data_IF_717072295511
#
_entry.id   IF_717072295511
#
_cell.length_a   1.000
_cell.length_b   1.000
_cell.length_c   1.000
_cell.angle_alpha   90.00
_cell.angle_beta   90.00
_cell.angle_gamma   90.00
#
_symmetry.space_group_name_H-M   'P 1'
#
loop_
_entity.id
_entity.type
_entity.pdbx_description
1 polymer ?
#
# COMPACT_ATOMS: atom_id res chain seq x y z
N UNK A 1 8.78 -52.69 -0.09
CA UNK A 1 7.75 -51.71 -0.11
C UNK A 1 6.58 -51.63 0.95
N UNK A 2 7.61 -50.35 2.03
CA UNK A 2 6.35 -50.06 3.34
C UNK A 2 4.83 -48.98 2.08
N UNK A 3 4.46 -49.77 2.93
CA UNK A 3 3.10 -48.77 3.04
C UNK A 3 2.97 -47.33 3.66
N UNK A 4 2.88 -46.43 3.05
CA UNK A 4 2.18 -45.33 3.79
C UNK A 4 1.17 -45.43 4.62
N UNK A 5 1.05 -44.66 5.75
CA UNK A 5 -0.59 -45.00 6.32
C UNK A 5 -1.51 -44.00 6.42
N UNK A 6 -2.38 -44.96 5.15
CA UNK A 6 -3.64 -44.04 4.88
C UNK A 6 -4.69 -43.73 6.06
N UNK A 7 -4.53 -42.33 6.19
CA UNK A 7 -5.38 -41.53 7.06
C UNK A 7 -7.11 -41.46 6.89
N UNK A 8 -7.58 -42.63 7.79
CA UNK A 8 -8.47 -42.67 7.46
C UNK A 8 -9.82 -41.91 8.53
N UNK A 9 -10.52 -41.21 7.45
CA UNK A 9 -11.33 -39.66 8.15
C UNK A 9 -12.70 -40.45 8.14
N UNK A 10 -12.87 -41.23 8.67
CA UNK A 10 -14.15 -41.77 9.09
C UNK A 10 -14.69 -41.39 10.63
N UNK A 11 -14.51 -39.93 11.22
CA UNK A 11 -14.79 -39.37 12.33
C UNK A 11 -16.03 -39.29 12.15
N UNK A 12 -16.95 -39.90 12.99
CA UNK A 12 -18.66 -39.53 13.04
C UNK A 12 -19.01 -38.11 13.25
N UNK A 13 -19.75 -37.83 13.74
CA UNK A 13 -20.39 -36.43 14.29
C UNK A 13 -20.04 -36.31 15.40
N UNK A 14 -20.31 -37.51 15.73
CA UNK A 14 -20.55 -37.53 17.59
C UNK A 14 -19.12 -37.80 17.97
N UNK A 15 -18.34 -38.33 17.35
CA UNK A 15 -16.70 -38.12 17.84
C UNK A 15 -15.96 -36.56 17.79
N UNK A 16 -16.92 -36.27 17.17
CA UNK A 16 -16.20 -34.83 17.11
C UNK A 16 -16.74 -33.87 17.62
N UNK A 17 -17.96 -33.81 18.08
CA UNK A 17 -19.33 -33.71 19.39
C UNK A 17 -18.16 -33.97 21.02
N UNK A 18 -17.64 -35.20 20.86
CA UNK A 18 -16.92 -35.37 22.23
C UNK A 18 -15.53 -35.03 22.76
N UNK A 19 -15.16 -34.90 21.31
CA UNK A 19 -13.66 -34.02 21.11
C UNK A 19 -13.70 -32.67 21.46
N UNK A 20 -14.62 -32.09 21.03
CA UNK A 20 -15.16 -30.47 21.48
C UNK A 20 -15.64 -30.83 22.80
N UNK A 21 -16.55 -31.23 22.91
CA UNK A 21 -16.71 -31.50 25.23
C UNK A 21 -15.37 -31.70 25.66
N UNK A 22 -14.80 -32.64 25.32
CA UNK A 22 -13.26 -32.71 26.20
C UNK A 22 -12.09 -31.76 25.85
N UNK A 23 -12.18 -30.93 25.12
CA UNK A 23 -11.32 -29.82 25.02
C UNK A 23 -11.58 -28.81 25.86
N UNK A 24 -13.10 -28.73 25.68
CA UNK A 24 -13.87 -27.58 26.86
C UNK A 24 -13.82 -27.91 28.10
N UNK A 25 -13.82 -28.95 28.32
CA UNK A 25 -13.52 -29.40 29.97
C UNK A 25 -12.54 -29.46 30.86
N UNK A 26 -11.35 -29.44 29.41
CA UNK A 26 -9.51 -29.11 30.14
C UNK A 26 -9.66 -27.70 30.37
N UNK A 27 -9.65 -27.62 31.72
CA UNK A 27 -8.80 -26.31 32.14
C UNK A 27 -7.63 -26.23 32.35
N UNK A 28 -6.61 -26.77 31.01
CA UNK A 28 -5.06 -26.35 30.41
C UNK A 28 -5.28 -24.78 30.15
N UNK A 29 -4.54 -23.86 31.26
CA UNK A 29 -4.35 -22.91 30.47
C UNK A 29 -3.19 -23.07 29.28
N UNK A 30 -3.86 -22.87 28.49
CA UNK A 30 -2.76 -23.19 27.40
C UNK A 30 -2.31 -21.63 26.85
N UNK A 31 -0.83 -21.73 27.68
CA UNK A 31 0.43 -20.52 27.45
C UNK A 31 0.45 -20.64 26.14
N UNK A 32 0.12 -20.08 25.00
CA UNK A 32 0.29 -19.05 23.63
C UNK A 32 1.79 -18.93 23.77
N UNK A 33 2.69 -20.03 24.23
CA UNK A 33 4.25 -18.88 23.52
C UNK A 33 3.19 -18.10 22.24
N UNK A 34 3.86 -16.96 22.28
CA UNK A 34 4.30 -15.95 21.39
C UNK A 34 5.31 -16.65 20.46
N UNK A 35 5.06 -17.06 19.14
CA UNK A 35 5.86 -17.60 18.28
C UNK A 35 6.46 -16.15 17.98
N UNK A 36 7.86 -16.33 17.85
CA UNK A 36 9.10 -15.30 17.78
C UNK A 36 9.40 -15.58 16.50
N UNK A 37 8.59 -15.31 15.31
CA UNK A 37 9.41 -15.81 13.99
C UNK A 37 9.76 -14.05 13.41
N UNK A 38 11.36 -13.95 13.74
CA UNK A 38 12.28 -13.72 13.29
C UNK A 38 12.49 -14.09 11.84
N UNK A 39 12.02 -13.85 10.80
CA UNK A 39 12.20 -14.35 9.58
C UNK A 39 13.16 -13.58 9.24
N UNK A 40 14.79 -13.98 9.14
CA UNK A 40 15.80 -12.82 8.68
C UNK A 40 15.90 -13.22 6.95
N UNK A 41 15.52 -11.98 6.60
CA UNK A 41 15.59 -12.04 5.21
C UNK A 41 17.04 -11.37 4.64
N UNK A 42 18.17 -10.96 5.55
CA UNK A 42 19.58 -10.82 4.76
C UNK A 42 20.08 -9.23 5.81
N UNK A 43 20.17 -8.70 5.38
CA UNK A 43 21.07 -7.27 6.13
C UNK A 43 19.85 -6.26 5.74
N UNK A 44 19.64 -5.52 6.48
CA UNK A 44 18.04 -4.52 6.19
C UNK A 44 19.24 -3.04 6.45
N UNK A 45 18.95 -2.49 5.53
CA UNK A 45 19.27 -0.60 5.09
C UNK A 45 18.03 -0.44 5.97
N UNK A 46 18.57 0.39 7.04
CA UNK A 46 18.22 1.29 7.88
C UNK A 46 17.67 3.05 7.37
N UNK A 47 16.00 2.58 6.11
CA UNK A 47 15.83 4.12 6.21
C UNK A 47 14.48 4.40 6.85
N UNK A 48 14.36 5.63 6.77
CA UNK A 48 12.86 6.22 7.13
C UNK A 48 11.97 7.14 6.52
N UNK A 49 11.25 7.81 6.57
CA UNK A 49 10.15 8.51 5.61
C UNK A 49 10.84 9.68 4.89
N UNK A 50 11.56 10.19 6.32
CA UNK A 50 12.52 11.76 5.28
C UNK A 50 13.16 11.32 4.14
N UNK A 51 13.78 10.30 4.10
CA UNK A 51 14.65 9.76 3.05
C UNK A 51 13.71 9.17 1.61
N UNK A 52 12.65 8.63 1.72
CA UNK A 52 11.82 8.65 0.89
C UNK A 52 10.34 9.77 0.00
N UNK A 53 10.47 10.58 0.78
CA UNK A 53 9.60 11.65 0.25
C UNK A 53 10.69 12.13 -1.11
N UNK A 54 11.88 12.63 -0.62
CA UNK A 54 13.00 13.12 -2.02
C UNK A 54 13.30 11.78 -2.77
N UNK A 55 12.96 10.67 -2.66
CA UNK A 55 13.27 9.60 -3.35
C UNK A 55 12.16 9.36 -4.21
N UNK A 56 10.72 9.80 -3.73
CA UNK A 56 9.38 9.70 -5.04
C UNK A 56 9.44 11.09 -5.84
N UNK A 57 10.41 11.81 -5.77
CA UNK A 57 10.45 13.10 -6.53
C UNK A 57 11.70 12.51 -8.08
N UNK A 58 11.50 11.65 -8.37
CA UNK A 58 12.69 10.71 -9.45
C UNK A 58 14.01 10.64 -8.97
N UNK A 59 14.53 11.44 -7.69
CA UNK A 59 16.01 11.10 -7.74
C UNK A 59 16.44 10.26 -6.55
N UNK A 60 15.54 9.03 -6.76
CA UNK A 60 16.40 7.71 -6.45
C UNK A 60 17.02 6.78 -7.45
N UNK A 61 16.96 7.11 -9.02
CA UNK A 61 18.22 7.14 -9.59
C UNK A 61 19.52 7.91 -9.65
N UNK A 62 19.60 8.98 -9.49
CA UNK A 62 20.80 10.33 -8.80
C UNK A 62 21.13 9.59 -7.77
N UNK A 63 20.37 9.20 -6.90
CA UNK A 63 20.70 8.96 -5.12
C UNK A 63 21.89 7.66 -5.51
N UNK A 64 20.92 6.70 -6.18
CA UNK A 64 21.66 5.40 -6.68
C UNK A 64 22.82 5.66 -7.37
N UNK A 65 22.89 6.60 -8.03
CA UNK A 65 24.20 6.97 -9.30
C UNK A 65 25.23 7.64 -8.30
N UNK A 66 24.96 8.03 -6.86
CA UNK A 66 25.79 8.99 -6.11
C UNK A 66 26.64 7.99 -5.59
N UNK A 67 27.62 7.71 -6.13
CA UNK A 67 28.49 6.41 -5.32
C UNK A 67 29.28 7.41 -4.30
N UNK A 68 29.10 6.72 -3.12
CA UNK A 68 30.38 7.15 -1.90
C UNK A 68 29.24 8.26 -1.10
N UNK A 69 29.08 8.01 0.21
CA UNK A 69 28.32 8.53 1.06
C UNK A 69 27.26 10.03 1.32
N UNK A 70 26.01 9.20 1.46
CA UNK A 70 25.37 10.80 2.51
C UNK A 70 25.73 9.85 4.04
N UNK A 71 26.31 10.55 4.74
CA UNK A 71 26.57 10.44 6.52
C UNK A 71 26.48 11.70 6.97
N UNK A 72 25.80 11.80 8.04
CA UNK A 72 25.25 13.01 9.05
C UNK A 72 26.88 12.83 9.59
N UNK A 73 27.65 13.43 9.49
CA UNK A 73 29.38 14.17 10.09
C UNK A 73 29.85 12.67 11.12
N UNK A 74 29.51 11.81 11.16
CA UNK A 74 30.34 10.44 11.89
C UNK A 74 30.07 8.97 11.42
N UNK A 75 30.91 9.55 9.81
CA UNK A 75 31.62 7.81 9.61
C UNK A 75 33.09 7.75 10.22
N UNK A 76 33.15 7.48 11.75
CA UNK A 76 34.43 7.40 12.81
C UNK A 76 33.57 6.52 13.27
N UNK A 77 33.63 4.93 13.01
CA UNK A 77 33.04 3.52 14.40
C UNK A 77 31.90 2.92 13.65
N UNK A 78 31.44 2.89 12.45
CA UNK A 78 31.04 1.57 12.23
C UNK A 78 31.33 1.37 11.46
N UNK A 79 32.06 0.55 11.21
CA UNK A 79 32.34 -1.13 10.20
C UNK A 79 30.58 -1.66 10.02
N UNK A 80 29.89 -1.36 9.27
CA UNK A 80 28.47 -2.26 8.67
C UNK A 80 29.20 -3.79 8.87
N UNK A 81 29.36 -3.91 10.02
CA UNK A 81 29.85 -5.41 9.62
C UNK A 81 28.57 -6.14 9.86
N UNK A 82 28.35 -7.55 9.19
CA UNK A 82 27.36 -8.70 9.51
C UNK A 82 27.84 -9.40 10.85
N UNK A 83 28.32 -8.57 12.10
CA UNK A 83 28.95 -9.20 13.28
C UNK A 83 28.04 -9.71 14.02
N UNK A 84 27.60 -10.96 13.83
CA UNK A 84 26.47 -11.59 14.66
C UNK A 84 25.38 -12.96 14.39
N UNK A 85 25.41 -12.82 12.91
CA UNK A 85 24.77 -13.93 12.18
C UNK A 85 26.05 -14.50 11.13
N UNK A 86 26.50 -15.81 11.67
CA UNK A 86 27.30 -16.24 10.22
C UNK A 86 26.97 -16.75 9.38
N UNK A 87 26.74 -16.21 8.16
CA UNK A 87 26.19 -16.29 6.89
C UNK A 87 26.65 -17.90 6.58
N UNK A 88 26.99 -18.59 7.32
CA UNK A 88 26.85 -20.10 7.02
C UNK A 88 25.92 -20.77 8.07
N UNK A 89 24.73 -20.12 8.49
CA UNK A 89 23.77 -20.89 9.15
C UNK A 89 22.27 -20.70 8.69
N UNK A 90 21.71 -19.91 7.48
CA UNK A 90 20.96 -19.50 6.91
C UNK A 90 21.62 -19.48 5.09
N UNK A 91 21.91 -20.15 4.59
CA UNK A 91 22.04 -20.13 3.23
C UNK A 91 20.91 -19.01 2.23
N UNK A 92 20.51 -17.87 2.59
CA UNK A 92 19.66 -17.66 1.78
C UNK A 92 19.67 -17.18 0.43
N UNK A 93 19.14 -16.93 -0.36
CA UNK A 93 19.31 -16.58 -2.07
C UNK A 93 19.62 -14.61 -1.86
N UNK A 94 20.91 -14.03 -2.41
CA UNK A 94 20.12 -12.76 -1.76
C UNK A 94 19.17 -12.53 -2.57
N UNK A 95 18.93 -10.77 -1.96
CA UNK A 95 17.72 -10.24 -2.70
C UNK A 95 18.28 -9.73 -4.31
N UNK A 96 17.90 -10.09 -5.74
CA UNK A 96 18.51 -10.02 -6.57
C UNK A 96 17.60 -8.88 -7.23
N UNK A 97 16.56 -8.66 -7.89
CA UNK A 97 15.59 -7.26 -8.27
C UNK A 97 15.03 -6.73 -7.22
N UNK A 98 14.40 -7.13 -6.21
CA UNK A 98 13.83 -6.54 -5.11
C UNK A 98 13.93 -6.80 -3.75
N UNK A 99 13.83 -5.90 -3.03
CA UNK A 99 13.30 -6.14 -1.30
C UNK A 99 12.50 -6.26 -1.10
N UNK A 100 11.64 -7.11 -0.21
CA UNK A 100 10.55 -7.66 0.54
C UNK A 100 9.81 -5.86 0.59
N UNK A 101 8.58 -6.22 0.31
CA UNK A 101 7.37 -4.96 0.86
C UNK A 101 6.28 -5.67 1.93
N UNK A 102 5.77 -4.65 2.60
CA UNK A 102 4.98 -4.96 3.52
C UNK A 102 3.50 -4.12 3.04
N UNK A 103 2.60 -4.96 3.04
CA UNK A 103 1.12 -4.39 2.25
C UNK A 103 0.48 -4.39 3.39
N UNK A 104 -0.26 -3.08 4.21
CA UNK A 104 -1.31 -2.32 5.43
C UNK A 104 -2.24 -2.78 4.69
N UNK A 105 -2.80 -3.86 4.55
CA UNK A 105 -4.44 -3.99 4.23
C UNK A 105 -5.73 -4.13 5.09
N UNK A 106 -6.72 -4.42 4.65
CA UNK A 106 -8.05 -4.69 5.11
C UNK A 106 -8.71 -3.24 5.10
N UNK A 107 -8.50 -2.15 3.78
CA UNK A 107 -9.47 -1.25 3.60
C UNK A 107 -9.84 -0.69 2.35
N UNK A 108 -10.65 -1.77 1.76
CA UNK A 108 -10.73 -2.85 2.08
C UNK A 108 -10.08 -4.27 2.15
N UNK A 109 -10.84 -5.57 2.12
CA UNK A 109 -10.10 -6.52 1.46
C UNK A 109 -9.85 -6.75 0.49
N UNK A 110 -11.06 -6.30 -0.45
CA UNK A 110 -10.89 -6.34 -2.07
C UNK A 110 -9.95 -5.53 -2.98
N UNK A 111 -9.35 -4.53 -2.30
CA UNK A 111 -8.25 -3.52 -2.47
C UNK A 111 -7.22 -3.47 -2.35
N UNK A 112 -6.71 -4.92 -1.19
CA UNK A 112 -6.09 -5.35 -1.27
C UNK A 112 -5.33 -6.71 -1.51
N UNK A 113 -6.12 -7.15 -2.24
CA UNK A 113 -5.84 -8.22 -3.41
C UNK A 113 -5.68 -8.13 -4.68
N UNK A 114 -6.33 -7.06 -4.97
CA UNK A 114 -6.12 -5.95 -6.40
C UNK A 114 -4.34 -5.55 -6.33
N UNK A 115 -4.51 -5.13 -5.46
CA UNK A 115 -2.73 -4.25 -5.14
C UNK A 115 -1.94 -5.32 -5.18
N UNK A 116 -2.08 -6.63 -5.03
CA UNK A 116 -1.55 -7.56 -4.54
C UNK A 116 -0.75 -8.15 -5.94
N UNK A 117 -2.23 -8.37 -7.27
CA UNK A 117 -2.06 -8.35 -8.28
C UNK A 117 -1.42 -7.74 -8.71
N UNK A 118 -1.28 -6.20 -8.74
CA UNK A 118 -1.18 -5.43 -9.46
C UNK A 118 0.25 -5.21 -9.21
N UNK A 119 1.10 -5.39 -7.92
CA UNK A 119 2.39 -5.20 -7.58
C UNK A 119 2.68 -6.88 -8.52
N UNK A 120 2.51 -7.75 -8.56
CA UNK A 120 2.78 -8.69 -9.32
C UNK A 120 3.07 -8.33 -10.76
N UNK A 121 2.31 -8.09 -11.27
CA UNK A 121 2.20 -7.67 -12.78
C UNK A 121 3.27 -6.41 -13.41
N UNK A 122 3.03 -5.60 -12.35
CA UNK A 122 4.08 -4.50 -11.74
C UNK A 122 5.45 -4.82 -11.93
N UNK A 123 5.64 -5.72 -10.93
CA UNK A 123 7.22 -6.35 -11.48
C UNK A 123 7.50 -7.27 -12.40
N UNK A 124 6.57 -8.44 -12.99
CA UNK A 124 6.44 -8.58 -14.09
C UNK A 124 7.17 -8.24 -15.09
N UNK A 125 6.49 -7.18 -15.40
CA UNK A 125 6.99 -5.94 -16.33
C UNK A 125 8.18 -5.15 -16.32
N UNK A 126 9.02 -5.54 -15.31
CA UNK A 126 10.41 -5.09 -15.02
C UNK A 126 10.96 -6.00 -15.35
N UNK A 127 11.01 -7.36 -14.54
CA UNK A 127 11.49 -8.60 -14.83
C UNK A 127 11.96 -8.98 -16.39
N UNK A 128 10.55 -9.02 -17.45
CA UNK A 128 10.48 -8.96 -18.56
C UNK A 128 11.81 -7.90 -19.54
N UNK A 129 11.75 -6.45 -18.75
CA UNK A 129 12.39 -6.21 -19.62
C UNK A 129 13.86 -6.09 -19.10
N UNK A 130 14.46 -6.89 -17.97
CA UNK A 130 15.63 -7.11 -17.46
C UNK A 130 15.53 -8.51 -18.42
N UNK A 131 15.08 -9.19 -18.78
CA UNK A 131 15.18 -10.84 -19.60
C UNK A 131 15.43 -10.51 -21.06
N UNK A 132 14.63 -9.51 -21.43
CA UNK A 132 14.92 -9.00 -22.92
C UNK A 132 16.50 -8.50 -22.95
N UNK A 133 17.34 -7.68 -22.24
CA UNK A 133 18.41 -7.17 -22.11
C UNK A 133 19.70 -8.30 -21.86
N UNK A 134 19.17 -9.13 -21.12
CA UNK A 134 19.82 -9.92 -20.47
C UNK A 134 20.01 -11.51 -21.33
N UNK A 135 19.20 -11.56 -21.93
CA UNK A 135 18.96 -12.89 -22.77
C UNK A 135 18.48 -14.30 -21.44
N UNK A 136 18.07 -14.10 -20.07
CA UNK A 136 17.68 -14.80 -19.22
C UNK A 136 16.09 -14.97 -19.07
N UNK A 137 15.73 -16.27 -19.03
CA UNK A 137 14.12 -16.06 -18.95
C UNK A 137 13.94 -15.77 -16.96
N UNK A 138 12.51 -14.87 -17.08
CA UNK A 138 12.03 -14.91 -15.80
C UNK A 138 11.66 -16.02 -15.17
N UNK A 139 11.42 -16.06 -13.60
CA UNK A 139 11.06 -17.32 -13.24
C UNK A 139 10.30 -16.70 -11.65
N UNK A 140 9.64 -17.64 -11.40
CA UNK A 140 8.89 -16.91 -9.32
C UNK A 140 10.23 -16.82 -8.53
N UNK A 141 11.24 -17.36 -8.71
CA UNK A 141 12.40 -17.07 -8.02
C UNK A 141 13.08 -15.31 -7.82
N UNK A 142 12.60 -14.81 -9.40
CA UNK A 142 12.94 -13.33 -9.62
C UNK A 142 11.84 -12.60 -9.23
N UNK A 143 10.55 -12.29 -8.53
CA UNK A 143 9.36 -11.72 -8.02
C UNK A 143 9.86 -11.58 -7.09
N UNK A 144 9.17 -10.13 -6.79
CA UNK A 144 9.37 -9.46 -5.63
C UNK A 144 8.23 -9.89 -3.97
N UNK A 145 9.36 -10.27 -3.10
CA UNK A 145 8.75 -10.92 -2.00
C UNK A 145 7.17 -9.79 -1.62
N UNK A 146 6.03 -10.21 -1.67
CA UNK A 146 5.23 -9.23 -0.67
C UNK A 146 4.20 -10.10 0.30
N UNK A 147 4.96 -9.16 1.90
CA UNK A 147 3.83 -9.48 2.71
C UNK A 147 2.90 -8.83 3.30
N UNK A 148 1.63 -9.36 3.14
CA UNK A 148 0.13 -8.54 3.17
C UNK A 148 -0.24 -8.94 4.23
N UNK A 149 -0.92 -8.01 5.47
CA UNK A 149 -1.70 -7.86 6.28
C UNK A 149 -2.83 -7.66 5.61
N UNK A 150 -4.02 -8.46 5.67
CA UNK A 150 -5.26 -8.02 5.17
C UNK A 150 -6.31 -8.45 6.51
N UNK A 151 -6.48 -7.41 7.24
CA UNK A 151 -6.68 -7.30 8.82
C UNK A 151 -8.09 -6.05 8.88
N UNK A 152 -9.14 -6.35 8.20
CA UNK A 152 -10.34 -4.94 7.94
C UNK A 152 -10.88 -4.71 9.49
N UNK A 153 -10.97 -6.45 10.33
CA UNK A 153 -11.33 -5.96 11.44
C UNK A 153 -10.60 -5.37 12.74
N UNK A 154 -9.53 -4.88 12.71
CA UNK A 154 -8.84 -4.18 13.12
C UNK A 154 -8.96 -2.92 12.82
N UNK A 155 -8.80 -2.33 11.60
CA UNK A 155 -8.82 -0.80 11.36
C UNK A 155 -9.69 -0.14 11.30
N UNK A 156 -10.33 0.20 11.89
CA UNK A 156 -12.12 0.95 12.06
C UNK A 156 -12.56 1.70 10.38
N UNK A 157 -13.61 2.13 10.69
CA UNK A 157 -13.97 2.83 9.31
C UNK A 157 -13.13 4.49 9.60
N UNK A 158 -12.79 4.80 7.87
CA UNK A 158 -11.32 5.94 8.02
C UNK A 158 -12.36 7.26 7.88
N UNK A 159 -13.78 7.09 6.97
CA UNK A 159 -14.52 8.22 6.67
C UNK A 159 -15.31 8.70 7.64
N UNK A 160 -16.07 7.68 8.40
CA UNK A 160 -16.54 7.37 9.88
C UNK A 160 -15.97 8.37 10.92
N UNK A 161 -14.66 8.15 10.80
CA UNK A 161 -13.50 8.68 12.11
C UNK A 161 -13.82 10.21 11.85
N UNK A 162 -12.93 10.40 10.57
CA UNK A 162 -12.47 11.44 10.49
C UNK A 162 -13.97 12.55 10.35
N UNK A 163 -15.36 12.29 9.77
CA UNK A 163 -16.41 13.02 9.89
C UNK A 163 -16.53 13.36 11.66
N UNK A 164 -16.17 12.51 12.61
CA UNK A 164 -16.29 12.18 13.85
C UNK A 164 -15.99 14.15 14.37
N UNK A 165 -15.30 14.18 14.08
CA UNK A 165 -14.46 15.45 14.58
C UNK A 165 -14.83 16.98 14.12
N UNK A 166 -15.08 17.37 15.33
CA UNK A 166 -15.97 18.26 15.77
C UNK A 166 -15.48 19.95 15.57
N UNK A 167 -14.43 19.96 15.42
CA UNK A 167 -12.79 20.99 15.78
C UNK A 167 -12.93 22.09 14.32
N UNK A 168 -11.85 22.75 14.30
CA UNK A 168 -11.31 23.61 12.74
C UNK A 168 -10.25 22.20 12.28
N UNK A 169 -10.37 21.77 10.78
CA UNK A 169 -9.52 21.30 10.04
C UNK A 169 -8.26 21.56 9.94
N UNK A 170 -8.53 23.25 9.96
CA UNK A 170 -7.11 24.19 9.39
C UNK A 170 -6.39 24.12 10.91
N UNK A 171 -6.71 23.86 11.97
CA UNK A 171 -6.11 23.87 12.88
C UNK A 171 -4.95 22.52 13.19
N UNK A 172 -3.83 22.68 12.88
CA UNK A 172 -3.27 21.05 13.00
C UNK A 172 -3.13 20.72 14.09
N UNK A 173 -2.91 21.44 15.34
CA UNK A 173 -2.98 20.84 16.65
C UNK A 173 -4.32 19.86 16.75
N UNK A 174 -5.30 20.98 17.06
CA UNK A 174 -6.75 20.14 17.87
C UNK A 174 -6.82 19.14 16.14
N UNK A 175 -6.64 19.04 14.86
CA UNK A 175 -6.62 18.19 14.05
C UNK A 175 -5.70 16.61 14.05
N UNK A 176 -4.40 16.88 14.65
CA UNK A 176 -3.63 16.44 15.63
C UNK A 176 -4.10 15.19 16.41
N UNK A 177 -4.42 15.97 17.59
CA UNK A 177 -5.24 15.61 18.15
C UNK A 177 -6.33 14.12 18.21
N UNK A 178 -7.22 14.82 17.35
CA UNK A 178 -7.92 14.27 16.70
C UNK A 178 -7.60 12.67 16.35
N UNK A 179 -6.50 12.84 15.07
CA UNK A 179 -5.97 12.15 14.91
C UNK A 179 -5.52 10.76 15.26
N UNK A 180 -5.07 11.39 16.57
CA UNK A 180 -4.07 10.12 17.63
C UNK A 180 -5.37 9.90 18.95
N UNK A 181 -6.74 10.46 18.92
CA UNK A 181 -7.60 10.14 20.14
C UNK A 181 -7.10 8.80 20.39
N UNK A 182 -7.05 8.20 21.62
CA UNK A 182 -6.50 7.12 22.11
C UNK A 182 -8.46 5.99 22.11
N UNK A 183 -9.26 5.84 21.05
CA UNK A 183 -10.37 5.04 21.18
C UNK A 183 -10.63 4.09 20.11
N UNK A 184 -11.34 3.50 20.63
CA UNK A 184 -11.83 1.99 19.93
C UNK A 184 -11.76 2.29 18.23
N UNK A 185 -12.82 3.40 18.15
CA UNK A 185 -13.18 3.72 16.80
C UNK A 185 -11.76 4.12 15.98
N UNK A 186 -11.34 4.66 16.52
CA UNK A 186 -10.07 5.17 15.88
C UNK A 186 -8.95 4.21 14.79
N UNK A 187 -8.92 4.25 13.52
CA UNK A 187 -7.94 3.24 12.88
C UNK A 187 -7.03 3.41 13.34
N UNK A 188 -6.34 4.57 13.61
CA UNK A 188 -4.65 4.11 13.53
C UNK A 188 -4.04 3.27 14.13
N UNK A 189 -4.84 2.97 15.57
CA UNK A 189 -3.99 2.02 16.45
C UNK A 189 -3.54 0.57 16.00
N UNK A 190 -5.20 0.41 15.52
CA UNK A 190 -5.18 -1.21 14.63
C UNK A 190 -3.67 -1.38 13.04
N UNK A 191 -3.85 -0.22 12.91
CA UNK A 191 -2.83 -0.11 11.60
C UNK A 191 -1.26 -0.09 12.29
N UNK A 192 -1.11 0.64 13.12
CA UNK A 192 0.25 0.52 13.95
C UNK A 192 0.50 -0.77 14.57
N UNK A 193 -0.66 -2.03 14.59
CA UNK A 193 -0.16 -3.26 15.09
C UNK A 193 -0.21 -3.93 13.89
N UNK A 194 -0.85 -3.79 12.93
CA UNK A 194 -0.05 -4.06 11.53
C UNK A 194 1.11 -4.35 11.25
N UNK A 195 1.58 -2.24 10.51
CA UNK A 195 2.76 -2.08 10.66
C UNK A 195 3.89 -2.77 11.64
N UNK A 196 3.77 -2.68 12.69
CA UNK A 196 4.74 -3.34 13.44
C UNK A 196 4.95 -5.19 12.87
N UNK A 197 3.83 -5.76 12.98
CA UNK A 197 3.85 -6.94 12.34
C UNK A 197 4.59 -6.99 11.11
N UNK A 198 4.10 -5.92 10.12
CA UNK A 198 5.00 -5.94 8.79
C UNK A 198 6.41 -6.32 9.22
N UNK A 199 6.67 -5.24 9.85
CA UNK A 199 7.84 -4.96 10.45
C UNK A 199 8.94 -5.93 10.52
N UNK A 200 8.33 -6.55 11.69
CA UNK A 200 8.90 -7.93 12.44
C UNK A 200 9.06 -9.12 11.35
N UNK A 201 8.14 -9.17 10.43
CA UNK A 201 7.75 -10.35 9.51
C UNK A 201 8.48 -9.94 8.71
N UNK A 202 9.32 -9.03 7.99
CA UNK A 202 10.95 -8.56 7.76
C UNK A 202 10.51 -7.56 6.18
N UNK A 203 9.56 -6.91 6.44
CA UNK A 203 9.29 -5.84 5.49
C UNK A 203 10.58 -4.54 5.26
N UNK A 204 10.68 -4.12 4.28
CA UNK A 204 11.76 -2.98 4.04
C UNK A 204 11.22 -1.70 3.82
N UNK A 205 9.54 -1.89 3.52
CA UNK A 205 8.90 -0.31 3.17
C UNK A 205 7.51 -1.04 3.29
N UNK A 206 6.63 0.31 3.84
CA UNK A 206 5.38 -0.24 4.33
C UNK A 206 4.43 0.27 3.12
N UNK A 207 3.42 -0.04 2.44
CA UNK A 207 2.05 0.71 1.18
C UNK A 207 0.89 0.56 1.82
N UNK A 208 -0.44 1.34 1.89
CA UNK A 208 -1.15 0.83 2.24
C UNK A 208 -2.05 1.25 1.19
N UNK A 209 -3.11 0.57 0.29
CA UNK A 209 -3.93 0.26 -0.20
C UNK A 209 -5.32 0.99 -0.04
N UNK A 210 -5.71 2.24 0.48
CA UNK A 210 -6.45 2.63 0.80
C UNK A 210 -6.34 4.33 0.86
N UNK A 211 -7.14 4.90 -0.02
CA UNK A 211 -6.85 6.47 -0.19
C UNK A 211 -7.13 6.79 1.13
N UNK A 212 -7.91 7.22 2.01
CA UNK A 212 -8.52 7.99 2.75
C UNK A 212 -7.79 7.79 4.47
N UNK A 213 -6.69 6.64 4.23
CA UNK A 213 -6.09 6.38 5.22
C UNK A 213 -4.51 7.23 5.22
N UNK A 214 -4.57 7.63 4.26
CA UNK A 214 -3.43 8.58 4.05
C UNK A 214 -3.44 9.26 4.70
N UNK A 215 -4.82 10.27 5.78
CA UNK A 215 -5.20 11.50 6.52
C UNK A 215 -3.97 11.39 7.89
N UNK A 216 -3.74 9.98 7.77
CA UNK A 216 -3.11 9.88 9.25
C UNK A 216 -1.38 9.44 8.35
N UNK A 217 -1.00 9.55 7.39
CA UNK A 217 0.30 9.31 6.90
C UNK A 217 1.38 9.56 7.63
N UNK A 218 0.93 10.89 8.05
CA UNK A 218 2.45 11.82 8.97
C UNK A 218 2.48 11.15 9.85
N UNK A 219 1.55 10.54 10.82
CA UNK A 219 1.17 10.27 12.27
C UNK A 219 2.12 8.69 12.25
N UNK A 220 1.82 7.71 11.36
CA UNK A 220 2.38 7.16 11.05
C UNK A 220 3.59 6.77 10.26
N UNK A 221 3.82 7.72 10.11
CA UNK A 221 5.64 7.23 9.32
C UNK A 221 6.13 8.01 10.61
N UNK A 222 6.08 8.60 11.54
CA UNK A 222 6.74 9.05 12.11
C UNK A 222 7.07 8.05 13.77
N UNK A 223 5.84 6.52 13.67
CA UNK A 223 5.95 5.73 14.26
C UNK A 223 6.31 4.86 14.14
N UNK A 224 6.51 4.18 12.66
CA UNK A 224 6.78 2.88 12.09
C UNK A 224 8.04 2.79 11.97
N UNK A 225 8.82 4.16 11.52
CA UNK A 225 10.17 4.03 11.58
C UNK A 225 10.66 3.10 9.90
N UNK A 226 9.67 3.09 9.28
CA UNK A 226 9.91 2.26 7.68
C UNK A 226 9.87 3.60 6.77
N UNK A 227 10.36 3.25 5.82
CA UNK A 227 9.75 3.97 4.36
C UNK A 227 8.61 3.52 4.20
N UNK A 228 7.66 4.47 3.37
CA UNK A 228 6.54 4.46 3.66
C UNK A 228 6.04 5.49 1.91
N UNK A 229 5.20 4.60 1.10
CA UNK A 229 4.60 5.51 -0.12
C UNK A 229 3.71 5.72 0.01
N UNK A 230 3.30 7.62 -0.50
CA UNK A 230 1.78 8.17 -0.50
C UNK A 230 0.87 7.90 -1.59
N UNK A 231 -0.35 6.99 -1.48
CA UNK A 231 -0.74 6.89 -2.64
C UNK A 231 -1.35 7.66 -3.77
N UNK A 232 -1.62 8.81 -3.13
CA UNK A 232 -2.15 9.97 -3.74
C UNK A 232 -0.75 11.06 -4.27
N UNK A 233 0.02 11.07 -4.08
CA UNK A 233 1.26 11.44 -4.77
C UNK A 233 2.43 10.35 -5.98
N UNK A 234 2.07 9.53 -5.87
CA UNK A 234 2.36 8.04 -6.64
C UNK A 234 1.46 8.10 -7.45
N UNK A 235 -0.10 8.78 -7.15
CA UNK A 235 -0.90 9.03 -8.54
C UNK A 235 -0.36 9.80 -9.36
N UNK A 236 -0.58 11.32 -8.52
CA UNK A 236 0.03 12.16 -9.43
C UNK A 236 1.22 12.31 -10.22
N UNK A 237 2.00 11.17 -9.85
CA UNK A 237 3.55 11.29 -10.34
C UNK A 237 3.34 10.04 -11.77
N UNK A 238 1.87 9.37 -11.37
CA UNK A 238 1.74 8.58 -12.45
C UNK A 238 1.18 9.15 -13.55
N UNK A 239 0.75 10.43 -13.70
CA UNK A 239 -0.27 11.13 -14.65
C UNK A 239 0.36 11.19 -15.79
N UNK A 240 1.97 12.17 -15.58
CA UNK A 240 2.73 12.37 -16.75
C UNK A 240 3.38 10.93 -17.53
N UNK A 241 3.15 9.97 -16.77
CA UNK A 241 3.51 8.65 -17.83
C UNK A 241 2.29 8.04 -18.51
N UNK A 242 1.13 7.81 -17.78
CA UNK A 242 0.30 7.24 -18.59
C UNK A 242 -0.57 8.54 -19.59
N UNK A 243 -0.11 9.55 -19.27
CA UNK A 243 -1.14 10.23 -20.24
C UNK A 243 -0.03 11.82 -20.94
N UNK A 244 0.94 11.36 -21.98
CA UNK A 244 2.27 12.63 -22.05
C UNK A 244 1.45 13.28 -23.03
N UNK A 245 -0.04 13.56 -23.12
CA UNK A 245 -0.49 14.36 -24.73
C UNK A 245 -1.30 15.12 -23.45
N UNK A 246 -1.12 15.37 -21.70
CA UNK A 246 -1.91 16.34 -20.57
C UNK A 246 -1.68 18.14 -21.30
N UNK A 247 -2.47 19.17 -21.60
CA UNK A 247 -1.65 20.44 -20.77
C UNK A 247 -0.79 20.21 -20.03
N UNK A 248 -0.42 21.87 -20.02
CA UNK A 248 0.24 21.90 -18.30
C UNK A 248 -0.50 21.92 -17.74
N UNK A 249 -1.49 22.33 -17.37
CA UNK A 249 -2.40 22.64 -15.90
C UNK A 249 -4.08 21.54 -16.70
N UNK A 250 -3.69 20.36 -16.50
CA UNK A 250 -4.62 19.14 -16.72
C UNK A 250 -6.13 19.58 -15.66
N UNK A 251 -7.18 19.65 -16.17
CA UNK A 251 -8.43 18.97 -15.69
C UNK A 251 -8.33 17.81 -15.06
N UNK A 252 -8.54 17.20 -14.00
CA UNK A 252 -8.46 16.13 -12.94
C UNK A 252 -9.70 16.09 -12.15
N UNK A 253 -10.53 14.77 -12.79
CA UNK A 253 -11.70 14.22 -12.12
C UNK A 253 -11.51 13.63 -10.87
N UNK A 254 -12.07 13.66 -10.18
CA UNK A 254 -11.24 12.83 -8.41
C UNK A 254 -12.69 12.45 -8.37
N UNK A 255 -12.46 10.49 -8.56
CA UNK A 255 -13.15 9.96 -7.62
C UNK A 255 -13.14 9.33 -6.41
N UNK A 256 -13.82 9.63 -5.57
CA UNK A 256 -13.10 9.22 -4.01
C UNK A 256 -14.24 9.47 -3.18
N UNK A 257 -13.77 8.56 -2.13
CA UNK A 257 -14.73 8.66 -0.48
C UNK A 257 -14.56 10.55 -0.42
N UNK A 258 -15.76 10.76 0.06
CA UNK A 258 -16.15 12.46 0.94
C UNK A 258 -15.02 12.14 2.18
N UNK A 259 -14.15 11.18 2.95
CA UNK A 259 -13.40 11.62 4.07
C UNK A 259 -11.85 11.54 2.59
N UNK A 260 -11.83 11.37 1.64
CA UNK A 260 -10.66 12.12 0.87
C UNK A 260 -10.72 13.40 0.37
N UNK A 261 -12.13 13.67 -0.07
CA UNK A 261 -12.33 15.11 -0.91
C UNK A 261 -12.44 16.14 0.73
N UNK A 262 -13.00 15.56 1.47
CA UNK A 262 -12.98 16.45 2.36
C UNK A 262 -11.84 17.43 3.14
N UNK A 263 -10.85 16.10 3.04
CA UNK A 263 -9.32 16.48 3.74
C UNK A 263 -8.47 17.09 2.69
N UNK A 264 -8.88 16.93 1.31
CA UNK A 264 -8.17 17.57 0.32
C UNK A 264 -7.05 16.63 -0.12
N UNK A 265 -6.67 15.44 0.14
CA UNK A 265 -5.91 14.46 0.12
C UNK A 265 -5.21 14.39 -0.95
N UNK A 266 -5.60 14.37 -2.25
CA UNK A 266 -5.19 14.90 -3.41
C UNK A 266 -5.06 15.82 -4.15
N UNK A 267 -5.53 17.42 -3.56
CA UNK A 267 -4.83 18.40 -3.57
C UNK A 267 -4.05 18.70 -2.95
N UNK A 268 -3.92 19.00 -1.67
CA UNK A 268 -2.23 19.08 -1.12
C UNK A 268 -1.31 17.98 -1.38
N UNK A 269 -1.31 16.42 -1.85
CA UNK A 269 -0.73 15.90 -3.01
C UNK A 269 -0.02 16.40 -3.96
N UNK A 270 -1.15 16.74 -4.97
CA UNK A 270 -0.54 17.39 -6.22
C UNK A 270 0.14 19.27 -5.75
N UNK A 271 -0.27 19.96 -5.31
CA UNK A 271 0.66 20.94 -4.60
C UNK A 271 1.76 20.56 -3.99
N UNK A 272 2.37 19.86 -3.55
CA UNK A 272 3.47 18.80 -3.24
C UNK A 272 4.15 18.58 -3.75
N UNK A 273 3.97 17.90 -4.98
CA UNK A 273 4.58 17.25 -5.96
C UNK A 273 4.78 18.09 -7.34
N UNK A 274 4.20 19.20 -7.32
CA UNK A 274 4.48 20.35 -8.25
C UNK A 274 5.52 21.03 -7.56
N UNK A 275 6.12 21.19 -6.68
CA UNK A 275 7.40 21.07 -6.39
C UNK A 275 8.77 20.34 -6.76
N UNK A 276 8.25 19.14 -7.18
CA UNK A 276 8.98 18.02 -7.41
C UNK A 276 9.02 17.76 -8.98
N UNK A 277 8.57 18.76 -9.82
CA UNK A 277 8.33 18.61 -11.09
C UNK A 277 7.18 17.45 -11.72
N UNK A 278 6.04 17.44 -10.40
CA UNK A 278 4.47 17.20 -11.20
C UNK A 278 4.13 18.13 -11.80
N UNK A 279 3.11 17.69 -12.49
CA UNK A 279 2.08 18.36 -13.05
C UNK A 279 1.09 19.55 -12.17
N UNK A 280 1.29 21.12 -12.52
CA UNK A 280 0.01 21.61 -12.16
C UNK A 280 -1.24 21.26 -12.16
N UNK A 281 -2.39 20.68 -11.12
CA UNK A 281 -3.62 20.41 -11.75
C UNK A 281 -4.99 21.10 -11.07
N UNK A 282 -5.44 21.08 -12.13
CA UNK A 282 -6.87 21.55 -11.43
C UNK A 282 -8.09 20.80 -11.54
N UNK A 283 -8.59 20.40 -10.19
CA UNK A 283 -9.37 19.54 -9.77
C UNK A 283 -10.93 19.44 -10.16
N UNK A 284 -11.34 18.49 -10.84
CA UNK A 284 -12.66 18.99 -10.64
C UNK A 284 -13.10 17.65 -10.15
N UNK A 285 -14.38 18.33 -8.90
CA UNK A 285 -14.53 16.79 -7.88
C UNK A 285 -16.18 16.72 -8.52
N UNK A 286 -16.79 15.51 -7.94
CA UNK A 286 -18.09 15.37 -8.33
C UNK A 286 -19.20 16.24 -7.59
N UNK A 287 -20.16 16.70 -8.19
CA UNK A 287 -21.24 17.40 -7.78
C UNK A 287 -21.82 16.74 -6.59
N UNK A 288 -22.45 17.53 -5.60
CA UNK A 288 -23.15 16.95 -4.38
C UNK A 288 -23.90 15.27 -4.72
N UNK A 289 -25.03 15.39 -5.39
CA UNK A 289 -25.67 14.13 -6.13
C UNK A 289 -24.95 12.85 -6.64
N UNK A 290 -23.94 13.59 -7.37
CA UNK A 290 -22.86 12.27 -7.88
C UNK A 290 -22.18 11.95 -6.56
N UNK A 291 -21.16 12.97 -5.42
CA UNK A 291 -20.52 12.47 -4.30
C UNK A 291 -21.31 11.16 -3.77
N UNK A 292 -22.55 11.55 -3.66
CA UNK A 292 -23.65 10.17 -2.81
C UNK A 292 -23.59 9.40 -3.76
N UNK A 293 -24.12 9.33 -4.74
CA UNK A 293 -23.44 8.10 -5.89
C UNK A 293 -21.91 7.56 -5.51
N UNK A 294 -21.48 7.88 -5.67
CA UNK A 294 -19.82 7.73 -5.52
C UNK A 294 -19.71 6.83 -4.20
N UNK A 295 -20.18 7.56 -3.26
CA UNK A 295 -20.44 7.34 -1.90
C UNK A 295 -21.21 5.86 -2.10
N UNK A 296 -22.23 5.36 -2.12
CA UNK A 296 -23.19 4.57 -2.27
C UNK A 296 -22.47 3.58 -3.40
N UNK A 297 -22.16 3.44 -4.49
CA UNK A 297 -21.15 2.76 -5.35
C UNK A 297 -19.78 1.88 -4.65
N UNK A 298 -19.49 2.86 -3.76
CA UNK A 298 -18.48 2.38 -3.07
C UNK A 298 -18.72 1.68 -1.92
N UNK A 299 -19.42 1.78 -0.80
CA UNK A 299 -19.83 0.75 0.09
C UNK A 299 -21.09 0.23 -0.21
N UNK A 300 -21.97 0.68 -0.64
CA UNK A 300 -23.39 -0.38 -0.94
C UNK A 300 -23.07 -1.20 -1.90
N UNK A 301 -22.04 -0.71 -2.94
CA UNK A 301 -22.08 -1.89 -4.07
C UNK A 301 -20.21 -2.46 -3.82
N UNK A 302 -19.44 -1.95 -3.97
CA UNK A 302 -18.50 -2.84 -4.65
C UNK A 302 -17.93 -3.40 -2.66
N UNK A 303 -18.05 -2.83 -1.79
CA UNK A 303 -17.13 -3.12 -0.02
C UNK A 303 -18.49 -3.93 0.46
N UNK A 304 -19.61 -4.14 -0.35
CA UNK A 304 -20.60 -5.04 0.27
C UNK A 304 -21.01 -5.86 -0.59
N UNK A 305 -20.18 -6.19 -2.23
CA UNK A 305 -20.10 -7.20 -2.94
C UNK A 305 -20.97 -7.02 -4.11
N UNK A 306 -21.57 -6.28 -4.03
CA UNK A 306 -22.63 -5.86 -5.22
C UNK A 306 -22.01 -5.11 -6.23
N UNK A 307 -20.85 -5.80 -6.81
CA UNK A 307 -20.42 -5.28 -8.05
C UNK A 307 -21.65 -4.34 -9.05
N UNK A 308 -22.19 -5.45 -9.79
CA UNK A 308 -23.51 -4.73 -10.77
C UNK A 308 -23.91 -2.95 -9.99
N UNK A 309 -24.37 -2.80 -9.40
CA UNK A 309 -24.55 -1.92 -8.26
C UNK A 309 -23.32 -0.49 -8.59
N UNK A 310 -22.56 -1.24 -7.58
CA UNK A 310 -21.02 -0.58 -8.10
C UNK A 310 -20.69 0.00 -9.31
N UNK A 311 -20.52 -0.66 -10.00
CA UNK A 311 -20.30 -0.02 -10.95
C UNK A 311 -21.23 0.89 -12.24
N UNK A 312 -22.35 0.38 -11.81
CA UNK A 312 -23.99 1.37 -12.42
C UNK A 312 -23.06 2.84 -11.66
N UNK A 313 -23.45 2.89 -10.34
CA UNK A 313 -23.04 4.67 -10.44
C UNK A 313 -21.42 4.99 -10.10
N UNK A 314 -20.98 4.01 -10.15
CA UNK A 314 -19.13 4.63 -9.97
C UNK A 314 -18.85 5.00 -11.78
N UNK A 315 -19.73 5.04 -12.46
CA UNK A 315 -19.93 4.86 -14.21
C UNK A 315 -20.40 6.63 -14.16
N UNK A 316 -22.02 6.11 -13.45
CA UNK A 316 -22.63 7.91 -13.75
C UNK A 316 -21.56 9.02 -13.15
N UNK A 317 -20.63 8.24 -12.15
CA UNK A 317 -19.64 9.70 -11.30
C UNK A 317 -18.64 9.66 -12.93
N UNK A 318 -18.14 8.36 -13.26
CA UNK A 318 -17.00 9.06 -14.04
C UNK A 318 -16.93 9.88 -15.21
N UNK A 319 -18.62 9.68 -15.95
CA UNK A 319 -19.39 10.30 -16.98
C UNK A 319 -19.35 12.14 -16.38
N UNK A 320 -20.10 12.34 -15.51
CA UNK A 320 -20.04 13.63 -14.72
C UNK A 320 -18.80 14.09 -14.85
N UNK A 321 -17.84 13.64 -13.78
CA UNK A 321 -16.38 14.45 -14.53
C UNK A 321 -15.97 14.90 -15.44
N UNK A 322 -16.11 13.44 -16.58
CA UNK A 322 -15.83 14.01 -17.84
C UNK A 322 -16.36 15.20 -18.84
N UNK A 323 -17.96 15.08 -18.20
CA UNK A 323 -18.75 15.92 -18.77
C UNK A 323 -18.22 17.50 -18.40
N UNK A 324 -18.00 17.72 -17.22
CA UNK A 324 -17.35 19.06 -16.17
C UNK A 324 -16.04 19.08 -17.20
N UNK A 325 -15.58 18.56 -17.88
CA UNK A 325 -14.28 18.64 -19.04
C UNK A 325 -12.60 18.10 -18.26
N UNK A 326 -12.90 17.14 -17.53
CA UNK A 326 -12.02 16.78 -17.17
C UNK A 326 -11.37 15.50 -18.21
N UNK A 327 -9.94 16.50 -18.11
CA UNK A 327 -8.95 15.42 -19.25
C UNK A 327 -8.59 14.39 -19.12
N UNK A 328 -8.33 14.08 -17.87
CA UNK A 328 -8.33 12.47 -16.80
C UNK A 328 -9.14 12.35 -15.83
N UNK A 329 -9.55 10.90 -15.60
CA UNK A 329 -10.05 11.52 -13.74
C UNK A 329 -9.23 9.72 -13.64
N UNK A 330 -9.01 9.90 -11.73
CA UNK A 330 -8.48 9.25 -11.28
C UNK A 330 -9.17 8.47 -10.05
N UNK A 331 -9.32 7.19 -10.29
CA UNK A 331 -9.84 6.21 -9.03
C UNK A 331 -9.06 6.38 -7.72
N UNK A 332 -10.03 7.23 -7.01
CA UNK A 332 -8.79 7.73 -5.94
C UNK A 332 -9.64 7.32 -4.68
N UNK A 333 -10.05 6.27 -4.74
CA UNK A 333 -10.45 5.09 -4.25
C UNK A 333 -10.15 3.61 -4.50
N UNK A 334 -9.26 2.70 -3.77
CA UNK A 334 -9.21 1.86 -4.46
C UNK A 334 -10.46 0.58 -4.66
N UNK A 335 -11.53 0.79 -4.28
CA UNK A 335 -12.35 0.04 -4.66
C UNK A 335 -13.47 0.32 -6.45
N UNK A 336 -12.65 2.03 -6.54
CA UNK A 336 -13.62 2.47 -7.60
C UNK A 336 -13.22 1.40 -9.23
N UNK A 337 -11.39 1.32 -9.13
CA UNK A 337 -10.59 0.83 -10.24
C UNK A 337 -11.48 -0.76 -10.25
N UNK A 338 -11.63 -1.77 -9.29
CA UNK A 338 -12.20 -2.98 -9.60
C UNK A 338 -13.86 -2.96 -10.45
N UNK A 339 -14.57 -1.50 -9.80
CA UNK A 339 -16.02 -1.74 -10.32
C UNK A 339 -16.40 -0.93 -11.96
N UNK A 340 -15.21 -0.62 -12.52
CA UNK A 340 -14.93 0.39 -13.53
C UNK A 340 -13.75 0.32 -14.85
N UNK A 341 -12.79 -0.17 -14.28
CA UNK A 341 -11.98 -0.63 -15.26
C UNK A 341 -12.12 -1.27 -16.26
N UNK A 342 -12.73 -1.86 -17.10
CA UNK A 342 -13.36 -2.72 -17.81
C UNK A 342 -14.00 -1.58 -18.70
N UNK A 343 -14.97 -0.46 -18.69
CA UNK A 343 -15.34 0.20 -19.33
C UNK A 343 -14.57 1.06 -19.90
N UNK A 344 -14.23 1.50 -21.33
CA UNK A 344 -13.70 2.44 -22.06
C UNK A 344 -13.87 3.92 -22.19
N UNK A 345 -13.32 4.91 -21.58
CA UNK A 345 -13.97 6.57 -21.43
C UNK A 345 -13.19 7.06 -22.86
N UNK A 346 -13.62 8.45 -22.91
CA UNK A 346 -12.93 9.23 -24.28
C UNK A 346 -11.99 9.68 -22.87
N UNK A 347 -11.52 10.26 -22.15
CA UNK A 347 -10.50 9.90 -21.54
C UNK A 347 -9.52 9.01 -20.49
N UNK A 348 -8.23 9.84 -20.75
CA UNK A 348 -7.16 8.46 -19.32
C UNK A 348 -8.35 8.34 -17.92
N UNK A 349 -8.24 7.35 -17.76
CA UNK A 349 -8.39 6.62 -16.32
C UNK A 349 -6.88 6.42 -15.73
N UNK A 350 -7.02 6.89 -14.46
CA UNK A 350 -5.66 6.65 -13.85
C UNK A 350 -6.24 5.65 -12.61
N UNK A 351 -5.54 4.82 -12.27
CA UNK A 351 -5.71 4.03 -11.13
C UNK A 351 -4.52 4.74 -9.92
N UNK A 352 -5.08 4.51 -8.63
CA UNK A 352 -4.21 4.75 -8.07
C UNK A 352 -4.06 3.74 -7.35
N UNK A 353 -4.08 2.62 -6.93
CA UNK A 353 -3.72 1.34 -6.87
C UNK A 353 -2.35 0.82 -7.79
N UNK A 354 -2.95 0.64 -8.86
CA UNK A 354 -1.43 0.64 -9.64
C UNK A 354 -0.56 1.68 -9.92
N UNK A 355 -0.80 3.02 -9.65
CA UNK A 355 0.35 3.88 -9.43
C UNK A 355 0.94 3.69 -8.14
N UNK A 356 0.43 3.40 -6.99
CA UNK A 356 1.23 2.74 -5.98
C UNK A 356 1.98 1.94 -6.41
N UNK A 357 1.57 0.42 -7.37
CA UNK A 357 2.27 -0.85 -7.54
C UNK A 357 3.51 -0.43 -8.08
N UNK A 358 3.44 0.36 -9.60
CA UNK A 358 4.32 0.64 -10.34
C UNK A 358 5.57 1.54 -9.22
N UNK A 359 5.09 2.27 -8.62
CA UNK A 359 6.06 3.34 -7.22
C UNK A 359 7.01 2.15 -6.36
N UNK A 360 6.07 1.42 -6.27
CA UNK A 360 6.34 0.56 -5.17
C UNK A 360 7.30 -0.47 -5.44
N UNK A 361 7.30 -1.27 -6.64
CA UNK A 361 8.21 -1.52 -8.06
C UNK A 361 9.20 -1.06 -7.80
N UNK A 362 9.51 -0.31 -8.35
CA UNK A 362 10.65 0.96 -8.46
C UNK A 362 11.57 1.44 -6.95
N UNK A 363 10.55 1.51 -5.96
CA UNK A 363 11.42 1.60 -4.93
C UNK A 363 12.16 0.19 -4.51
N UNK A 364 11.24 -0.56 -4.16
CA UNK A 364 11.68 -2.16 -4.43
C UNK A 364 13.22 -2.15 -5.26
N UNK A 365 13.54 -2.23 -6.29
CA UNK A 365 14.39 -2.85 -7.26
C UNK A 365 15.56 -1.20 -6.61
N UNK A 366 15.46 -0.02 -6.44
CA UNK A 366 16.30 0.81 -5.56
C UNK A 366 17.10 0.50 -4.54
N UNK A 367 16.02 0.12 -4.06
CA UNK A 367 16.83 -0.60 -2.62
C UNK A 367 17.57 -1.76 -2.56
N UNK A 368 17.08 -2.36 -3.42
CA UNK A 368 17.87 -3.89 -3.80
C UNK A 368 19.03 -3.65 -4.18
N UNK A 369 19.11 -2.59 -5.09
CA UNK A 369 20.61 -2.20 -6.19
C UNK A 369 21.60 -1.64 -4.78
N UNK A 370 20.88 -0.98 -4.03
CA UNK A 370 21.75 -0.17 -3.06
C UNK A 370 22.01 -0.96 -1.99
N UNK A 371 21.55 -2.28 -1.30
CA UNK A 371 21.76 -2.96 -0.56
C UNK A 371 23.13 -3.56 -1.04
N UNK A 372 22.95 -4.40 -2.32
CA UNK A 372 23.98 -4.85 -2.94
C UNK A 372 25.43 -3.83 -3.38
N UNK A 373 25.27 -2.82 -2.88
CA UNK A 373 26.25 -1.84 -3.47
C UNK A 373 26.94 -1.66 -1.91
N UNK A 374 26.29 -1.80 -0.72
CA UNK A 374 26.61 -1.80 0.44
C UNK A 374 27.40 -2.84 1.20
N UNK A 375 26.45 -4.09 0.63
CA UNK A 375 27.58 -5.79 0.99
C UNK A 375 28.16 -5.62 0.11
#
# INVERSE_FOLDING_TARGET
MAHAPTLQTNFSTTDMIAALHDAMQTPERTTVEAQKPALHWGPKLGLDTTHVYPALSGTLEETATLGKSVSAASASRAKVTTTGISEHKVPLPPHRNFVPMGVAGGMGPLATVDLQQKLFEAGERKLNEIAKETGKKVTDQDHMGVISFNLGHMIGDRTAYLNSFKGDRNDPKAWREHLTKPVPENPLFGALEVCKGLKQAGAHFIVFPCNTWHAWFDVIAAEVKLPMLHIAEATVLSLQKATPKLPDNPKIGLIATTGTIDSELYQKAGARMEKFGGPHITWILPKPEFQDKAMSGIYDGVKAGDMAHGTKLLNEVALEVIKEGANAFFDACTEVNPAIHHISYPVPQVDAATALADTSVRLSMALAKLERKLT
#
